data_IF_308847294884
#
_entry.id   IF_308847294884
#
_cell.length_a   1.000
_cell.length_b   1.000
_cell.length_c   1.000
_cell.angle_alpha   90.00
_cell.angle_beta   90.00
_cell.angle_gamma   90.00
#
_symmetry.space_group_name_H-M   'P 1'
#
loop_
_entity.id
_entity.type
_entity.pdbx_description
1 polymer ?
#
# COMPACT_ATOMS: atom_id res chain seq x y z
N UNK A 1 -29.23 7.93 21.25
CA UNK A 1 -28.00 8.67 19.66
C UNK A 1 -27.98 9.61 19.89
N UNK A 2 -27.25 10.77 20.46
CA UNK A 2 -27.46 12.39 20.23
C UNK A 2 -26.76 12.39 18.86
N UNK A 3 -26.98 13.26 18.42
CA UNK A 3 -26.86 13.75 16.73
C UNK A 3 -25.19 14.46 17.24
N UNK A 4 -24.50 14.39 16.29
CA UNK A 4 -23.29 14.89 16.23
C UNK A 4 -23.47 16.28 15.37
N UNK A 5 -23.29 17.27 16.54
CA UNK A 5 -23.38 18.42 15.69
C UNK A 5 -22.53 18.73 14.79
N UNK A 6 -22.98 19.92 13.66
CA UNK A 6 -22.65 20.25 12.72
C UNK A 6 -21.15 21.03 13.04
N UNK A 7 -19.88 20.38 12.33
CA UNK A 7 -19.26 21.47 12.25
C UNK A 7 -19.05 22.49 11.80
N UNK A 8 -19.45 24.02 12.85
CA UNK A 8 -19.09 24.89 11.97
C UNK A 8 -18.13 25.41 10.48
N UNK A 9 -19.45 25.83 9.74
CA UNK A 9 -18.55 25.93 8.66
C UNK A 9 -17.68 27.31 7.95
N UNK A 10 -17.37 28.11 9.29
CA UNK A 10 -16.90 29.15 9.59
C UNK A 10 -15.48 29.11 9.89
N UNK A 11 -14.68 27.88 9.43
CA UNK A 11 -12.96 27.99 9.08
C UNK A 11 -12.51 27.64 8.07
N UNK A 12 -13.50 27.47 6.55
CA UNK A 12 -12.80 27.32 5.62
C UNK A 12 -12.03 28.44 4.75
N UNK A 13 -10.81 28.51 5.85
CA UNK A 13 -10.18 30.15 4.96
C UNK A 13 -9.49 29.32 3.62
N UNK A 14 -9.42 29.94 2.32
CA UNK A 14 -8.67 29.63 1.52
C UNK A 14 -7.05 28.97 2.39
N UNK A 15 -6.76 28.01 1.91
CA UNK A 15 -5.31 27.50 2.43
C UNK A 15 -4.23 28.06 1.09
N UNK A 16 -5.02 28.22 0.27
CA UNK A 16 -4.40 29.35 -1.05
C UNK A 16 -3.49 30.59 -0.85
N UNK A 17 -3.42 31.09 0.43
CA UNK A 17 -2.56 32.47 0.44
C UNK A 17 -1.14 31.59 1.16
N UNK A 18 -0.11 32.96 0.50
CA UNK A 18 1.21 32.37 0.84
C UNK A 18 1.74 32.40 2.43
N UNK A 19 0.42 33.27 2.94
CA UNK A 19 0.81 33.20 4.80
C UNK A 19 -0.03 31.98 5.13
N UNK A 20 -0.48 30.96 4.74
CA UNK A 20 -0.74 29.46 5.59
C UNK A 20 0.27 28.96 5.03
N UNK A 21 1.16 29.20 4.03
CA UNK A 21 1.97 27.80 3.85
C UNK A 21 3.34 28.44 4.68
N UNK A 22 3.43 29.88 4.98
CA UNK A 22 3.99 30.51 6.48
C UNK A 22 4.06 29.60 7.62
N UNK A 23 2.64 29.40 7.90
CA UNK A 23 2.56 29.51 9.45
C UNK A 23 2.87 27.88 9.54
N UNK A 24 2.70 27.16 8.89
CA UNK A 24 1.87 25.55 8.86
C UNK A 24 3.11 24.50 8.21
N UNK A 25 4.29 24.94 7.44
CA UNK A 25 5.33 23.91 6.66
C UNK A 25 6.57 24.18 7.19
N UNK A 26 7.11 24.92 7.33
CA UNK A 26 8.63 25.40 7.01
C UNK A 26 9.23 26.66 7.52
N UNK A 27 10.06 26.89 8.61
CA UNK A 27 10.59 28.19 9.01
C UNK A 27 11.33 28.29 7.89
N UNK A 28 11.75 29.86 7.60
CA UNK A 28 12.68 30.27 6.51
C UNK A 28 13.96 29.67 6.51
N UNK A 29 14.36 29.82 7.49
CA UNK A 29 16.10 28.39 7.16
C UNK A 29 16.08 27.39 7.23
N UNK A 30 14.34 26.59 7.97
CA UNK A 30 14.46 25.29 7.40
C UNK A 30 13.96 24.56 5.89
N UNK A 31 13.34 25.82 5.28
CA UNK A 31 12.95 25.72 4.17
C UNK A 31 14.32 25.51 2.86
N UNK A 32 14.83 26.58 3.10
CA UNK A 32 16.12 26.66 2.26
C UNK A 32 17.20 25.35 2.43
N UNK A 33 17.89 25.26 3.76
CA UNK A 33 18.38 24.14 4.17
C UNK A 33 17.90 22.57 3.70
N UNK A 34 16.64 21.95 3.97
CA UNK A 34 15.98 21.18 2.95
C UNK A 34 16.00 20.99 1.54
N UNK A 35 15.70 22.14 1.25
CA UNK A 35 15.82 21.89 -0.40
C UNK A 35 16.85 22.00 -0.52
N UNK A 36 18.43 22.33 -0.37
CA UNK A 36 19.74 21.71 -0.85
C UNK A 36 19.75 20.57 -0.24
N UNK A 37 19.67 19.99 0.62
CA UNK A 37 19.76 19.24 1.06
C UNK A 37 19.25 17.60 -0.09
N UNK A 38 17.94 18.06 -0.23
CA UNK A 38 17.26 17.12 -1.40
C UNK A 38 17.59 16.92 -2.82
N UNK A 39 17.98 18.61 -3.14
CA UNK A 39 18.45 18.78 -4.53
C UNK A 39 20.29 17.77 -4.60
N UNK A 40 20.98 18.13 -3.65
CA UNK A 40 22.13 17.51 -3.51
C UNK A 40 21.88 15.68 -3.42
N UNK A 41 20.73 15.44 -2.85
CA UNK A 41 21.20 13.95 -2.22
C UNK A 41 20.25 13.17 -3.70
N UNK A 42 19.40 14.13 -4.34
CA UNK A 42 18.74 13.53 -5.39
C UNK A 42 19.81 13.38 -6.66
N UNK A 43 20.44 14.32 -6.77
CA UNK A 43 21.71 14.69 -8.10
C UNK A 43 22.67 13.18 -7.55
N UNK A 44 23.16 13.04 -6.48
CA UNK A 44 24.26 12.31 -6.22
C UNK A 44 23.36 10.20 -6.86
N UNK A 45 21.66 10.61 -6.23
CA UNK A 45 21.15 8.87 -6.35
C UNK A 45 21.04 8.74 -7.84
N UNK A 46 20.97 10.22 -8.38
CA UNK A 46 20.17 10.28 -10.08
C UNK A 46 21.68 9.28 -10.54
N UNK A 47 23.28 10.34 -10.16
CA UNK A 47 24.27 9.62 -11.50
C UNK A 47 24.60 8.10 -10.50
N UNK A 48 24.14 7.87 -9.74
CA UNK A 48 23.78 6.20 -9.03
C UNK A 48 22.77 5.57 -10.00
N UNK A 49 22.08 5.90 -9.90
CA UNK A 49 20.95 5.53 -10.70
C UNK A 49 20.97 4.60 -11.96
N UNK A 50 22.14 5.72 -13.22
CA UNK A 50 21.71 5.91 -14.04
C UNK A 50 22.17 4.57 -15.00
N UNK A 51 22.89 3.98 -14.28
CA UNK A 51 23.70 2.73 -15.73
C UNK A 51 21.99 1.89 -15.28
N UNK A 52 21.28 1.62 -14.26
CA UNK A 52 20.42 0.77 -14.05
C UNK A 52 18.97 1.50 -14.72
N UNK A 53 18.96 2.41 -14.55
CA UNK A 53 17.84 3.86 -14.96
C UNK A 53 17.50 3.18 -16.65
N UNK A 54 19.17 3.75 -17.56
CA UNK A 54 19.52 3.24 -18.83
C UNK A 54 18.90 1.59 -19.31
N UNK A 55 19.30 0.77 -18.27
CA UNK A 55 18.89 -0.52 -18.76
C UNK A 55 17.47 -1.03 -18.82
N UNK A 56 16.50 -0.51 -17.50
CA UNK A 56 15.33 -0.47 -17.49
C UNK A 56 14.61 0.45 -19.09
N UNK A 57 14.76 1.47 -19.24
CA UNK A 57 14.45 2.24 -20.39
C UNK A 57 15.01 1.49 -22.00
N UNK A 58 15.79 0.65 -21.85
CA UNK A 58 16.26 -0.06 -22.69
C UNK A 58 15.24 -1.12 -23.05
N UNK A 59 14.87 -1.77 -22.00
CA UNK A 59 13.90 -2.68 -21.98
C UNK A 59 12.33 -2.68 -21.77
N UNK A 60 12.17 -1.11 -21.93
CA UNK A 60 10.87 -0.75 -21.81
C UNK A 60 10.84 -0.45 -23.48
N UNK A 61 11.78 0.08 -23.82
CA UNK A 61 11.28 0.42 -25.57
C UNK A 61 11.30 -1.02 -26.16
N UNK A 62 12.11 -1.88 -26.22
CA UNK A 62 12.34 -3.08 -26.56
C UNK A 62 10.98 -4.10 -26.21
N UNK A 63 9.98 -4.06 -25.48
CA UNK A 63 9.16 -4.59 -25.15
C UNK A 63 7.91 -4.01 -26.13
N UNK A 64 7.42 -2.82 -26.01
CA UNK A 64 5.97 -2.41 -27.41
C UNK A 64 6.58 -0.85 -28.33
N UNK A 65 7.58 -0.64 -28.10
CA UNK A 65 8.39 0.50 -28.99
C UNK A 65 8.15 2.13 -28.19
N UNK A 66 6.92 1.68 -27.13
CA UNK A 66 6.69 2.98 -26.25
C UNK A 66 7.65 3.94 -25.81
N UNK A 67 6.76 5.31 -25.32
CA UNK A 67 7.37 6.09 -24.26
C UNK A 67 8.12 4.87 -23.51
N UNK A 68 9.32 6.00 -22.69
CA UNK A 68 10.07 5.17 -21.68
C UNK A 68 9.46 5.42 -20.46
N UNK A 69 9.25 7.11 -19.97
CA UNK A 69 8.32 7.69 -19.12
C UNK A 69 7.21 7.94 -19.28
N UNK A 70 6.04 7.93 -18.00
CA UNK A 70 5.07 8.17 -18.15
C UNK A 70 5.29 9.40 -16.96
N UNK A 71 4.28 10.55 -17.25
CA UNK A 71 3.92 11.32 -16.99
C UNK A 71 2.45 12.23 -16.16
N UNK A 72 2.10 11.54 -15.08
CA UNK A 72 1.20 11.83 -14.14
C UNK A 72 0.98 13.26 -13.54
N UNK A 73 0.28 13.57 -14.04
CA UNK A 73 -0.69 14.83 -13.06
C UNK A 73 -0.80 14.67 -11.47
N UNK A 74 -0.43 15.16 -10.53
CA UNK A 74 -0.15 14.89 -9.42
C UNK A 74 -0.82 16.34 -8.34
N UNK A 75 -1.16 16.52 -7.45
CA UNK A 75 -1.68 17.59 -6.31
C UNK A 75 0.07 17.59 -5.46
N UNK A 76 0.48 18.65 -5.74
CA UNK A 76 1.78 19.34 -4.81
C UNK A 76 1.48 20.54 -4.18
N UNK A 77 2.70 20.83 -3.97
CA UNK A 77 2.74 22.43 -2.83
C UNK A 77 1.55 23.33 -3.11
N UNK A 78 0.88 23.92 -1.88
CA UNK A 78 -0.22 24.70 -2.43
C UNK A 78 -1.02 24.30 -3.25
N UNK A 79 -1.42 22.60 -3.52
CA UNK A 79 -2.40 22.36 -3.75
C UNK A 79 -2.03 21.95 -5.48
N UNK A 80 -0.92 22.72 -6.19
CA UNK A 80 -0.64 23.27 -7.35
C UNK A 80 -0.10 21.92 -8.49
N UNK A 81 -0.76 21.28 -9.07
CA UNK A 81 -0.68 20.20 -10.10
C UNK A 81 0.85 20.49 -10.27
N UNK A 82 1.28 19.03 -10.62
CA UNK A 82 2.79 18.89 -10.73
C UNK A 82 3.01 17.33 -12.01
N UNK A 83 3.67 17.21 -12.54
CA UNK A 83 4.07 16.67 -13.74
C UNK A 83 5.08 14.99 -12.87
N UNK A 84 4.39 14.40 -12.16
CA UNK A 84 5.36 13.49 -11.56
C UNK A 84 6.12 12.14 -12.31
N UNK A 85 7.12 11.97 -12.98
CA UNK A 85 7.68 11.31 -14.06
C UNK A 85 7.75 9.63 -13.49
N UNK A 86 7.53 9.07 -14.27
CA UNK A 86 7.99 7.22 -13.62
C UNK A 86 8.21 6.50 -14.91
N UNK A 87 9.05 5.80 -14.23
CA UNK A 87 9.00 4.69 -15.56
C UNK A 87 7.69 3.64 -16.27
N UNK A 88 7.65 4.11 -17.32
CA UNK A 88 5.98 3.38 -18.05
C UNK A 88 5.73 1.90 -17.51
N UNK A 89 5.20 1.26 -17.27
CA UNK A 89 4.81 -0.15 -16.33
C UNK A 89 3.45 -0.44 -17.04
N UNK A 90 2.70 0.45 -17.71
CA UNK A 90 1.59 0.05 -18.59
C UNK A 90 1.30 0.27 -20.15
N UNK A 91 0.88 -0.65 -20.34
CA UNK A 91 0.49 -0.30 -21.69
C UNK A 91 0.64 1.21 -22.50
N UNK A 92 0.59 1.40 -23.65
CA UNK A 92 0.22 3.01 -24.04
C UNK A 92 -1.28 2.94 -24.49
N UNK A 93 -1.90 4.13 -23.77
CA UNK A 93 -3.35 4.36 -23.35
C UNK A 93 -4.20 3.33 -22.23
N UNK A 94 -3.39 2.45 -21.80
CA UNK A 94 -3.89 2.05 -19.95
C UNK A 94 -4.64 3.18 -19.32
N UNK A 95 -4.43 4.74 -19.03
CA UNK A 95 -5.30 5.48 -18.67
C UNK A 95 -6.51 5.44 -19.15
N UNK A 96 -6.79 5.50 -20.42
CA UNK A 96 -8.19 5.72 -21.34
C UNK A 96 -9.10 4.30 -20.49
N UNK A 97 -8.11 3.30 -20.27
CA UNK A 97 -9.37 1.80 -19.99
C UNK A 97 -9.25 1.73 -18.30
N UNK A 98 -8.14 2.37 -17.68
CA UNK A 98 -8.79 2.73 -16.18
C UNK A 98 -9.67 3.68 -15.94
N UNK A 99 -10.09 4.93 -16.43
CA UNK A 99 -11.27 5.57 -15.78
C UNK A 99 -10.57 6.79 -15.11
N UNK A 100 -9.86 6.79 -14.42
CA UNK A 100 -9.67 7.49 -13.29
C UNK A 100 -9.62 6.40 -12.04
N UNK A 101 -10.17 5.27 -12.12
CA UNK A 101 -9.52 4.29 -11.03
C UNK A 101 -8.44 4.20 -10.44
N UNK A 102 -8.39 3.03 -9.43
CA UNK A 102 -6.91 2.39 -9.19
C UNK A 102 -7.18 1.65 -9.73
N UNK A 103 -5.10 1.14 -10.01
CA UNK A 103 -5.29 0.03 -11.44
C UNK A 103 -5.90 -1.31 -10.48
N UNK A 104 -6.73 -2.14 -10.61
CA UNK A 104 -6.85 -3.19 -10.14
C UNK A 104 -6.45 -4.44 -11.35
N UNK A 105 -6.18 -5.97 -10.52
CA UNK A 105 -6.31 -7.06 -11.24
C UNK A 105 -7.04 -7.25 -12.51
N UNK A 106 -8.08 -6.78 -12.32
CA UNK A 106 -9.45 -7.10 -13.21
C UNK A 106 -9.17 -6.41 -14.74
N UNK A 107 -8.42 -5.32 -14.71
CA UNK A 107 -7.49 -4.49 -16.05
C UNK A 107 -7.05 -5.80 -17.29
N UNK A 108 -6.32 -6.80 -16.29
CA UNK A 108 -4.92 -7.83 -17.00
C UNK A 108 -4.06 -6.65 -17.99
N UNK A 109 -3.59 -5.56 -17.28
CA UNK A 109 -2.52 -4.78 -18.02
C UNK A 109 -1.05 -4.85 -17.14
N UNK A 110 -1.11 -5.53 -16.61
CA UNK A 110 0.05 -5.88 -15.97
C UNK A 110 1.11 -7.04 -16.38
N UNK A 111 2.11 -6.95 -17.02
CA UNK A 111 3.12 -7.87 -16.81
C UNK A 111 3.99 -8.51 -15.72
N UNK A 112 5.19 -9.59 -15.70
CA UNK A 112 5.80 -10.33 -14.86
C UNK A 112 6.98 -8.85 -14.85
N UNK A 113 7.70 -8.56 -15.78
CA UNK A 113 8.40 -7.29 -15.80
C UNK A 113 7.78 -6.07 -15.26
N UNK A 114 6.21 -5.37 -15.79
CA UNK A 114 5.89 -4.63 -14.88
C UNK A 114 5.38 -4.65 -13.36
N UNK A 115 5.46 -5.72 -13.36
CA UNK A 115 4.81 -6.17 -12.12
C UNK A 115 6.08 -5.98 -10.77
N UNK A 116 7.84 -6.79 -11.80
CA UNK A 116 8.84 -6.84 -10.94
C UNK A 116 9.52 -5.32 -10.50
N UNK A 117 8.76 -4.10 -11.95
CA UNK A 117 9.69 -3.13 -11.44
C UNK A 117 9.07 -2.07 -10.63
N UNK A 118 7.67 -2.48 -10.43
CA UNK A 118 6.32 -2.16 -9.56
C UNK A 118 6.93 -2.47 -7.61
N UNK A 119 7.12 -3.79 -7.56
CA UNK A 119 7.42 -4.75 -6.36
C UNK A 119 8.61 -4.11 -5.88
N UNK A 120 9.33 -3.33 -6.94
CA UNK A 120 10.98 -3.16 -6.54
C UNK A 120 11.02 -1.47 -6.27
N UNK A 121 9.84 -0.91 -6.93
CA UNK A 121 9.96 0.65 -6.94
C UNK A 121 10.64 1.21 -8.06
N UNK A 122 11.69 0.63 -8.57
CA UNK A 122 12.33 0.95 -9.93
C UNK A 122 12.11 1.80 -10.67
N UNK A 123 10.57 1.51 -10.84
CA UNK A 123 9.49 2.42 -11.60
C UNK A 123 9.60 3.92 -11.14
N UNK A 124 9.71 3.90 -9.76
CA UNK A 124 9.73 5.43 -9.44
C UNK A 124 11.15 6.15 -9.40
N UNK A 125 12.08 5.84 -9.83
CA UNK A 125 13.57 6.13 -10.37
C UNK A 125 13.22 7.56 -10.65
N UNK A 126 12.77 7.53 -11.90
CA UNK A 126 12.79 9.09 -12.69
C UNK A 126 12.19 9.92 -11.54
N UNK A 127 11.45 9.69 -10.42
CA UNK A 127 11.07 10.72 -9.30
C UNK A 127 11.85 11.41 -8.96
N UNK A 128 13.13 11.14 -8.83
CA UNK A 128 14.36 11.88 -8.74
C UNK A 128 14.69 13.55 -9.36
N UNK A 129 14.41 12.93 -10.61
CA UNK A 129 14.31 14.25 -11.34
C UNK A 129 13.31 15.43 -10.61
N UNK A 130 12.03 15.01 -10.52
CA UNK A 130 11.13 16.24 -9.46
C UNK A 130 11.64 16.56 -8.28
N UNK A 131 12.14 15.81 -7.20
CA UNK A 131 13.15 15.98 -6.65
C UNK A 131 14.16 17.38 -6.34
N UNK A 132 14.99 17.16 -7.67
CA UNK A 132 16.03 17.71 -7.97
C UNK A 132 15.36 19.46 -8.32
N UNK A 133 14.03 19.21 -9.43
CA UNK A 133 13.28 20.31 -9.92
C UNK A 133 12.64 21.43 -8.55
N UNK A 134 12.43 20.43 -7.32
CA UNK A 134 12.04 21.04 -6.29
C UNK A 134 10.10 21.21 -6.46
N UNK A 135 9.94 20.22 -7.06
CA UNK A 135 8.54 19.40 -7.07
C UNK A 135 8.38 18.96 -6.33
N UNK A 136 9.23 17.66 -5.63
CA UNK A 136 8.98 17.30 -4.98
C UNK A 136 10.35 16.72 -3.55
N UNK A 137 10.12 16.50 -2.45
CA UNK A 137 10.76 16.48 -0.86
C UNK A 137 11.27 14.84 -1.43
N UNK A 138 12.68 14.28 -0.92
CA UNK A 138 12.71 12.66 -0.34
C UNK A 138 11.43 12.52 0.68
N UNK A 139 11.15 12.91 1.60
CA UNK A 139 10.57 12.59 2.40
C UNK A 139 9.19 13.67 2.36
N UNK A 140 7.68 13.21 2.45
CA UNK A 140 6.71 14.12 2.53
C UNK A 140 6.04 13.53 2.59
N UNK A 141 4.16 13.98 2.80
CA UNK A 141 3.11 13.44 2.03
C UNK A 141 2.90 12.54 0.54
N UNK A 142 2.68 12.06 1.08
CA UNK A 142 2.56 11.24 -1.05
C UNK A 142 1.61 11.89 -1.54
N UNK A 143 2.08 12.32 -2.99
CA UNK A 143 1.23 13.18 -3.96
C UNK A 143 0.05 12.35 -4.61
N UNK A 144 -1.35 12.90 -4.35
CA UNK A 144 -2.42 12.49 -5.42
C UNK A 144 -2.61 13.10 -6.41
N UNK A 145 -3.51 12.08 -6.71
CA UNK A 145 -3.69 12.31 -8.55
C UNK A 145 -5.47 13.67 -8.22
N UNK A 146 -5.34 14.73 -8.84
CA UNK A 146 -6.02 15.58 -9.26
C UNK A 146 -7.55 15.28 -8.91
N UNK A 147 -7.97 13.65 -9.93
CA UNK A 147 -8.81 13.57 -10.35
C UNK A 147 -9.54 12.35 -8.83
N UNK A 148 -8.52 11.49 -7.77
CA UNK A 148 -8.82 10.80 -6.79
C UNK A 148 -9.01 11.95 -5.88
N UNK A 149 -8.43 13.38 -5.54
CA UNK A 149 -8.29 14.17 -4.68
C UNK A 149 -10.01 14.61 -5.14
N UNK A 150 -10.30 15.37 -6.34
CA UNK A 150 -11.62 15.74 -6.14
C UNK A 150 -12.99 14.67 -5.95
N UNK A 151 -12.65 13.53 -6.64
CA UNK A 151 -13.58 12.38 -6.27
C UNK A 151 -13.76 11.81 -4.89
N UNK A 152 -12.51 11.83 -4.15
CA UNK A 152 -12.82 11.24 -2.95
C UNK A 152 -12.05 11.67 -1.49
N UNK A 153 -11.09 12.70 -1.88
CA UNK A 153 -10.38 13.25 -0.83
C UNK A 153 -10.65 14.46 -0.34
N UNK A 154 -11.55 15.38 -1.45
CA UNK A 154 -12.24 16.73 -0.81
C UNK A 154 -12.72 17.14 0.33
N UNK A 155 -13.65 15.60 0.76
CA UNK A 155 -14.83 15.40 1.41
C UNK A 155 -14.06 15.04 2.85
N UNK A 156 -13.09 14.97 2.89
CA UNK A 156 -11.99 14.42 4.46
C UNK A 156 -12.11 15.40 4.79
N UNK A 157 -12.22 15.63 6.03
CA UNK A 157 -11.93 16.88 7.00
C UNK A 157 -10.33 17.11 7.28
N UNK A 158 -10.15 18.31 6.82
CA UNK A 158 -8.58 18.92 7.04
C UNK A 158 -7.75 18.09 5.79
N UNK A 159 -7.78 17.55 4.94
CA UNK A 159 -7.26 16.95 4.03
C UNK A 159 -6.35 17.35 3.00
N UNK A 160 -6.77 18.99 2.80
CA UNK A 160 -5.44 19.97 2.31
C UNK A 160 -4.84 20.31 3.18
N UNK A 161 -4.56 19.73 4.65
CA UNK A 161 -2.96 20.42 5.05
C UNK A 161 -1.86 19.57 4.26
N UNK A 162 -2.41 18.39 4.03
CA UNK A 162 -0.96 17.84 3.14
C UNK A 162 -0.33 18.73 2.07
N UNK A 163 -1.17 19.12 1.50
CA UNK A 163 -0.71 20.44 0.60
C UNK A 163 0.38 21.56 0.94
N UNK A 164 0.49 21.53 2.41
CA UNK A 164 1.62 22.55 3.02
C UNK A 164 2.65 22.58 3.29
N UNK A 165 3.22 21.22 2.54
CA UNK A 165 4.48 21.33 2.22
C UNK A 165 4.74 20.54 1.13
N UNK A 166 6.08 20.24 0.44
CA UNK A 166 6.45 19.48 -0.64
C UNK A 166 5.92 18.19 -0.24
N UNK A 167 5.22 17.54 -1.46
CA UNK A 167 5.18 16.05 -1.39
C UNK A 167 6.52 15.13 -1.49
N UNK A 168 6.13 14.07 -0.98
CA UNK A 168 7.16 12.90 -0.44
C UNK A 168 7.24 11.93 -1.64
N UNK A 169 8.83 11.38 -2.23
CA UNK A 169 9.04 10.30 -2.93
C UNK A 169 8.35 9.13 -1.26
N UNK A 170 9.11 9.32 -0.70
CA UNK A 170 8.64 8.58 0.52
C UNK A 170 7.55 9.14 1.73
N UNK A 171 6.56 8.77 1.37
CA UNK A 171 5.08 9.24 1.94
C UNK A 171 5.00 8.62 3.68
N UNK A 172 4.89 9.64 4.62
CA UNK A 172 4.50 9.50 6.06
C UNK A 172 3.79 8.28 6.35
N UNK A 173 2.66 8.37 5.82
CA UNK A 173 1.31 7.58 6.12
C UNK A 173 1.70 6.13 5.46
N UNK A 174 2.54 6.04 4.15
CA UNK A 174 3.50 5.10 3.26
C UNK A 174 4.42 3.84 3.57
N UNK A 175 5.36 4.70 5.46
CA UNK A 175 5.93 3.77 5.45
C UNK A 175 5.34 3.45 6.51
N UNK A 176 4.07 3.58 7.48
CA UNK A 176 3.74 3.34 8.28
C UNK A 176 2.06 2.48 8.02
N UNK A 177 1.48 2.42 7.11
CA UNK A 177 0.37 1.59 6.72
C UNK A 177 0.58 1.30 5.16
N UNK A 178 -0.58 0.04 4.88
CA UNK A 178 -0.40 -0.75 3.31
C UNK A 178 -1.29 0.06 2.29
N UNK A 179 -0.61 -0.26 1.32
CA UNK A 179 -1.70 0.73 -0.21
C UNK A 179 -3.32 0.85 -0.07
N UNK A 180 -3.68 -0.42 1.11
CA UNK A 180 -5.16 -0.33 1.21
C UNK A 180 -5.80 0.40 2.07
N UNK A 181 -4.51 0.83 2.71
CA UNK A 181 -5.24 2.19 3.90
C UNK A 181 -6.17 2.77 3.47
N UNK A 182 -7.73 3.11 3.82
CA UNK A 182 -8.42 4.26 3.81
C UNK A 182 -7.78 5.74 3.65
N UNK A 183 -7.56 6.54 3.24
CA UNK A 183 -7.28 7.96 2.59
C UNK A 183 -7.56 8.54 3.54
N UNK A 184 -8.72 8.75 4.40
CA UNK A 184 -8.76 9.36 5.60
C UNK A 184 -7.78 8.92 6.87
N UNK A 185 -7.01 7.93 6.54
CA UNK A 185 -5.98 7.04 8.22
C UNK A 185 -4.88 8.19 7.74
N UNK A 186 -4.97 7.86 5.86
CA UNK A 186 -3.77 7.90 5.52
C UNK A 186 -3.23 9.76 5.78
N UNK A 187 -4.43 10.67 5.82
CA UNK A 187 -4.79 11.92 5.43
C UNK A 187 -4.27 12.12 6.97
N UNK A 188 -4.59 11.57 8.07
CA UNK A 188 -4.82 11.71 9.30
C UNK A 188 -2.86 11.71 10.05
N UNK A 189 -2.20 10.68 9.56
CA UNK A 189 -1.20 10.44 9.79
C UNK A 189 -0.20 11.39 9.10
N UNK A 190 -0.27 11.57 7.44
CA UNK A 190 0.52 12.69 7.08
C UNK A 190 0.13 13.85 7.92
N UNK A 191 -1.05 14.50 7.91
CA UNK A 191 -1.26 15.50 8.42
C UNK A 191 -0.59 15.40 10.23
N UNK A 192 -0.26 14.94 10.96
CA UNK A 192 0.20 14.78 11.87
C UNK A 192 1.77 14.91 11.71
N UNK A 193 2.47 14.38 10.83
CA UNK A 193 3.95 14.71 10.79
C UNK A 193 3.96 15.85 9.82
N UNK A 194 3.43 16.51 9.42
CA UNK A 194 3.33 18.05 8.27
C UNK A 194 3.61 18.84 9.37
N UNK A 195 2.60 18.81 10.54
CA UNK A 195 2.81 19.86 12.04
C UNK A 195 4.67 19.75 12.42
N UNK A 196 5.01 18.52 12.52
CA UNK A 196 6.00 18.74 12.81
C UNK A 196 7.36 18.89 12.31
N UNK A 197 8.01 20.09 13.15
CA UNK A 197 9.23 20.47 12.99
C UNK A 197 10.19 19.02 12.14
N UNK A 198 10.52 19.42 10.71
CA UNK A 198 11.48 18.61 10.04
C UNK A 198 12.30 18.80 10.07
N UNK A 199 13.75 17.56 10.36
CA UNK A 199 14.72 18.00 10.50
C UNK A 199 15.63 17.12 9.36
N UNK A 200 16.66 17.83 9.36
CA UNK A 200 17.34 17.16 8.17
C UNK A 200 18.11 15.46 8.11
N UNK A 201 18.24 15.48 9.46
CA UNK A 201 18.91 14.23 9.84
C UNK A 201 17.43 13.15 10.07
N UNK A 202 16.46 13.88 10.23
CA UNK A 202 15.28 12.60 10.03
C UNK A 202 14.91 12.16 8.63
N UNK A 203 14.88 12.96 8.23
CA UNK A 203 15.04 12.88 6.82
C UNK A 203 16.01 11.73 6.11
N UNK A 204 16.87 12.12 6.34
CA UNK A 204 18.14 11.03 5.89
C UNK A 204 17.83 9.81 6.44
N UNK A 205 17.97 9.60 7.94
CA UNK A 205 17.38 7.92 8.86
C UNK A 205 16.12 7.17 7.97
N UNK A 206 14.95 8.28 7.48
CA UNK A 206 14.02 7.72 6.80
C UNK A 206 14.46 7.47 5.56
N UNK A 207 15.04 7.86 4.47
CA UNK A 207 15.52 7.93 3.48
C UNK A 207 16.44 6.93 3.49
N UNK A 208 18.11 6.08 4.33
CA UNK A 208 18.50 5.11 4.47
C UNK A 208 17.67 3.81 5.00
N UNK A 209 16.80 4.39 5.95
CA UNK A 209 16.42 2.69 6.62
C UNK A 209 15.32 2.68 5.17
N UNK A 210 14.71 3.51 4.48
CA UNK A 210 13.41 2.98 3.14
C UNK A 210 14.88 2.30 2.17
N UNK A 211 15.76 2.45 1.98
CA UNK A 211 16.64 2.24 1.03
C UNK A 211 17.37 1.18 1.10
N UNK A 212 17.44 0.66 2.38
CA UNK A 212 18.33 -1.01 2.78
C UNK A 212 16.67 -1.50 2.42
N UNK A 213 15.83 -1.30 3.04
CA UNK A 213 14.43 -2.14 2.71
C UNK A 213 14.05 -2.58 1.35
N UNK A 214 14.70 -1.67 0.42
CA UNK A 214 14.22 -1.29 -1.12
C UNK A 214 15.31 -2.51 -1.60
N UNK A 215 16.38 -2.36 -1.45
CA UNK A 215 17.41 -2.71 -1.60
C UNK A 215 17.30 -4.57 -1.11
N UNK A 216 16.90 -4.49 -0.13
CA UNK A 216 16.76 -5.95 0.12
C UNK A 216 15.40 -6.63 -0.50
N UNK A 217 14.59 -5.51 -0.85
CA UNK A 217 12.93 -6.16 -1.96
C UNK A 217 13.73 -6.58 -3.37
N UNK A 218 14.66 -5.31 -4.03
CA UNK A 218 15.62 -5.77 -4.95
C UNK A 218 16.04 -7.24 -5.00
N UNK A 219 16.59 -7.55 -4.66
CA UNK A 219 18.11 -8.50 -4.72
C UNK A 219 16.83 -9.63 -4.22
N UNK A 220 15.98 -9.69 -2.96
CA UNK A 220 15.03 -11.15 -3.14
C UNK A 220 14.30 -11.09 -4.00
N UNK A 221 13.36 -10.40 -4.86
CA UNK A 221 12.78 -10.21 -5.68
C UNK A 221 12.85 -10.50 -6.97
N UNK A 222 14.39 -9.67 -7.46
CA UNK A 222 14.71 -9.68 -8.51
C UNK A 222 15.72 -10.83 -8.67
N UNK A 223 16.25 -11.60 -7.91
CA UNK A 223 17.12 -12.50 -7.63
C UNK A 223 16.10 -13.62 -7.95
N UNK A 224 14.91 -14.03 -7.26
CA UNK A 224 13.74 -15.22 -7.55
C UNK A 224 13.14 -14.93 -8.78
N UNK A 225 12.99 -13.77 -9.21
CA UNK A 225 12.77 -13.44 -10.61
C UNK A 225 13.78 -14.50 -11.84
N UNK A 226 14.99 -13.78 -11.43
CA UNK A 226 16.32 -14.14 -12.52
C UNK A 226 16.30 -15.57 -12.25
N UNK A 227 16.47 -16.32 -11.18
CA UNK A 227 16.39 -17.82 -10.37
C UNK A 227 15.33 -18.51 -11.28
N UNK A 228 13.88 -18.06 -11.01
CA UNK A 228 12.82 -18.38 -11.46
C UNK A 228 12.66 -18.83 -13.05
N UNK A 229 13.53 -17.97 -13.69
CA UNK A 229 13.78 -17.91 -15.22
C UNK A 229 14.40 -18.95 -15.89
N UNK A 230 15.96 -18.37 -15.13
CA UNK A 230 16.87 -19.42 -15.33
C UNK A 230 16.78 -20.75 -15.12
N UNK A 231 16.50 -21.56 -13.81
CA UNK A 231 15.90 -22.60 -13.81
C UNK A 231 14.74 -22.97 -14.53
N UNK A 232 13.68 -22.32 -14.74
CA UNK A 232 12.36 -22.68 -15.14
C UNK A 232 12.86 -23.03 -16.81
N UNK A 233 13.43 -22.27 -17.38
CA UNK A 233 14.03 -22.75 -18.82
C UNK A 233 14.84 -24.04 -18.31
N UNK A 234 15.80 -24.50 -17.78
CA UNK A 234 16.70 -25.65 -17.21
C UNK A 234 16.44 -26.97 -17.13
N UNK A 235 15.72 -26.51 -16.47
CA UNK A 235 15.38 -27.89 -15.62
C UNK A 235 14.06 -28.56 -15.23
N UNK A 236 12.80 -27.47 -15.21
CA UNK A 236 11.52 -27.93 -15.04
C UNK A 236 10.54 -27.43 -16.53
N UNK A 237 10.50 -28.90 -17.18
CA UNK A 237 9.55 -28.61 -18.38
C UNK A 237 8.28 -28.92 -18.09
N UNK A 238 7.65 -28.98 -17.37
CA UNK A 238 6.26 -29.20 -16.85
C UNK A 238 5.74 -28.90 -14.94
N UNK A 239 6.69 -28.48 -14.28
CA UNK A 239 6.28 -28.39 -13.16
C UNK A 239 5.62 -26.97 -12.63
N UNK A 240 4.53 -26.54 -13.00
CA UNK A 240 3.71 -25.16 -13.17
C UNK A 240 3.40 -25.36 -11.57
N UNK A 241 4.29 -24.33 -10.62
CA UNK A 241 3.82 -24.05 -9.42
C UNK A 241 2.45 -22.84 -9.92
N UNK A 242 1.45 -23.65 -9.56
CA UNK A 242 -0.06 -22.74 -9.54
C UNK A 242 -0.34 -21.73 -8.94
N UNK A 243 0.43 -22.18 -8.22
CA UNK A 243 -0.01 -20.38 -6.95
C UNK A 243 0.66 -19.12 -7.12
N UNK A 244 -0.26 -18.37 -7.60
CA UNK A 244 0.77 -16.69 -7.29
C UNK A 244 0.66 -16.01 -6.39
N UNK A 245 0.33 -16.33 -5.15
CA UNK A 245 0.05 -15.58 -4.50
C UNK A 245 0.77 -16.10 -2.84
N UNK A 246 1.58 -15.40 -1.97
CA UNK A 246 2.47 -15.85 -0.94
C UNK A 246 1.25 -15.69 0.39
N UNK A 247 1.55 -17.03 1.01
CA UNK A 247 0.34 -17.28 2.06
C UNK A 247 1.42 -17.18 3.60
N UNK A 248 0.63 -16.30 4.43
CA UNK A 248 1.44 -15.90 5.53
C UNK A 248 0.33 -16.61 6.48
N UNK A 249 1.71 -17.64 7.32
CA UNK A 249 1.09 -18.46 8.48
C UNK A 249 0.68 -17.31 9.53
N UNK A 250 -0.25 -17.67 10.25
CA UNK A 250 -0.65 -17.11 11.72
C UNK A 250 -0.54 -17.78 12.91
N UNK A 251 -0.08 -17.00 13.78
CA UNK A 251 0.58 -17.89 15.05
C UNK A 251 -0.47 -17.36 16.28
N UNK A 252 -0.75 -16.23 16.02
CA UNK A 252 -1.40 -15.57 17.29
C UNK A 252 -3.32 -15.26 16.86
N UNK A 253 -3.62 -15.83 15.63
CA UNK A 253 -4.82 -15.27 15.39
C UNK A 253 -6.08 -16.61 15.56
N UNK A 254 -7.18 -15.82 16.08
CA UNK A 254 -8.14 -16.59 15.93
C UNK A 254 -9.63 -16.09 15.84
N UNK A 255 -10.16 -17.29 14.93
CA UNK A 255 -11.24 -16.89 13.60
C UNK A 255 -12.54 -17.50 14.16
N UNK A 256 -13.44 -16.31 14.88
CA UNK A 256 -14.97 -16.89 15.33
C UNK A 256 -15.86 -16.76 13.54
N UNK A 257 -16.58 -17.89 13.53
CA UNK A 257 -17.72 -17.56 13.09
C UNK A 257 -18.71 -16.87 13.03
N UNK A 258 -19.34 -16.17 12.55
CA UNK A 258 -20.27 -15.91 13.02
C UNK A 258 -21.82 -16.12 11.61
N UNK A 259 -22.88 -16.70 12.69
CA UNK A 259 -24.34 -16.85 11.35
C UNK A 259 -24.96 -15.94 12.19
N UNK A 260 -25.75 -14.93 11.24
CA UNK A 260 -27.23 -14.11 11.30
C UNK A 260 -28.79 -14.91 11.27
N UNK A 261 -28.93 -15.31 12.65
CA UNK A 261 -30.26 -15.42 13.26
C UNK A 261 -31.10 -14.53 13.26
N UNK A 262 -32.08 -14.17 13.21
CA UNK A 262 -32.80 -12.84 13.28
C UNK A 262 -33.07 -12.28 15.01
N UNK A 263 -32.52 -12.67 15.65
CA UNK A 263 -32.16 -12.39 17.24
C UNK A 263 -30.98 -12.66 17.84
N UNK A 264 -30.06 -13.21 17.46
CA UNK A 264 -28.42 -13.66 18.39
C UNK A 264 -27.33 -14.01 17.75
N UNK A 265 -26.43 -13.10 18.16
CA UNK A 265 -24.95 -13.55 17.68
C UNK A 265 -24.33 -15.03 18.11
N UNK A 266 -24.87 -15.96 17.38
CA UNK A 266 -24.12 -17.19 18.03
C UNK A 266 -22.63 -17.08 17.10
N UNK A 267 -21.83 -17.76 18.13
CA UNK A 267 -20.49 -18.06 17.74
C UNK A 267 -20.10 -19.78 17.26
N UNK A 268 -20.22 -20.33 16.77
CA UNK A 268 -20.28 -21.33 16.01
C UNK A 268 -19.24 -22.54 16.24
N UNK A 269 -18.72 -22.03 17.61
CA UNK A 269 -17.38 -23.11 17.56
C UNK A 269 -16.17 -21.99 17.16
N UNK A 270 -14.79 -22.42 17.72
CA UNK A 270 -13.23 -21.78 17.80
C UNK A 270 -12.75 -22.06 17.19
N UNK A 271 -12.49 -21.31 15.76
CA UNK A 271 -12.03 -22.11 14.77
C UNK A 271 -9.98 -21.53 14.66
N UNK A 272 -9.32 -22.36 13.96
CA UNK A 272 -8.11 -22.25 14.32
C UNK A 272 -7.73 -21.83 13.38
N UNK A 273 -7.29 -20.33 12.79
CA UNK A 273 -6.57 -19.90 11.26
C UNK A 273 -5.13 -20.32 11.04
N UNK A 274 -5.04 -21.02 10.09
CA UNK A 274 -4.13 -21.67 10.28
C UNK A 274 -2.89 -21.13 9.61
N UNK A 275 -3.16 -20.32 8.09
CA UNK A 275 -2.42 -19.38 7.11
C UNK A 275 -4.15 -18.60 6.78
N UNK A 276 -3.10 -17.62 5.85
CA UNK A 276 -3.61 -16.28 4.91
C UNK A 276 -3.19 -15.85 3.96
N UNK A 277 -3.64 -15.39 2.57
CA UNK A 277 -3.20 -14.63 1.84
C UNK A 277 -4.22 -13.74 1.17
N UNK A 278 -3.77 -12.92 0.18
CA UNK A 278 -5.18 -11.47 -0.09
C UNK A 278 -6.06 -12.00 -0.28
N UNK A 279 -6.66 -13.70 -1.20
CA UNK A 279 -8.30 -14.01 -1.60
C UNK A 279 -8.46 -14.99 -0.64
N UNK A 280 -7.73 -15.87 0.03
CA UNK A 280 -8.16 -16.98 0.78
C UNK A 280 -7.56 -17.39 2.36
N UNK A 281 -8.12 -18.14 2.93
CA UNK A 281 -7.76 -18.29 4.36
C UNK A 281 -8.25 -19.72 4.38
N UNK A 282 -7.16 -20.53 5.24
CA UNK A 282 -6.77 -21.83 5.74
C UNK A 282 -7.40 -22.06 6.85
N UNK A 283 -8.41 -22.99 7.05
CA UNK A 283 -8.98 -23.18 8.55
C UNK A 283 -8.81 -25.00 9.33
N UNK A 284 -8.59 -25.13 10.39
CA UNK A 284 -9.39 -26.07 11.04
C UNK A 284 -10.57 -25.80 11.73
N UNK A 285 -10.84 -26.82 11.88
CA UNK A 285 -12.54 -26.93 12.69
C UNK A 285 -12.43 -28.56 12.65
N UNK A 286 -13.60 -28.50 14.23
CA UNK A 286 -14.00 -29.87 14.78
C UNK A 286 -15.56 -30.01 14.18
N UNK A 287 -15.90 -28.72 13.51
CA UNK A 287 -17.25 -28.88 13.49
C UNK A 287 -17.53 -28.84 11.79
N UNK A 288 -18.48 -29.71 11.28
CA UNK A 288 -18.52 -29.46 10.05
C UNK A 288 -19.27 -28.34 9.51
N UNK A 289 -18.97 -27.32 8.44
CA UNK A 289 -19.59 -26.41 7.97
C UNK A 289 -19.82 -26.80 6.60
N UNK A 290 -21.25 -27.38 6.68
CA UNK A 290 -22.08 -27.49 6.26
C UNK A 290 -22.79 -26.22 4.81
N UNK A 291 -22.61 -26.57 4.02
CA UNK A 291 -23.17 -25.30 2.52
C UNK A 291 -21.57 -24.70 2.25
N UNK A 292 -21.79 -24.37 0.78
CA UNK A 292 -21.23 -22.96 0.21
C UNK A 292 -21.98 -21.74 0.03
N UNK A 293 -22.39 -21.81 1.58
CA UNK A 293 -23.22 -20.46 1.79
C UNK A 293 -22.25 -19.18 2.40
N UNK A 294 -22.47 -18.04 1.68
CA UNK A 294 -21.66 -17.19 2.10
C UNK A 294 -22.04 -16.81 3.45
N UNK A 295 -20.50 -17.19 4.07
CA UNK A 295 -20.11 -16.64 6.11
C UNK A 295 -19.74 -15.33 6.44
N UNK A 296 -20.11 -15.06 7.78
CA UNK A 296 -19.28 -13.65 7.90
C UNK A 296 -18.34 -14.31 9.17
N UNK A 297 -17.37 -13.96 8.90
CA UNK A 297 -16.21 -14.26 9.63
C UNK A 297 -15.60 -12.83 10.09
N UNK A 298 -15.46 -13.37 11.63
CA UNK A 298 -14.46 -12.44 12.46
C UNK A 298 -13.44 -12.80 12.76
N UNK A 299 -12.42 -12.17 12.02
CA UNK A 299 -10.78 -12.37 12.15
C UNK A 299 -10.40 -11.75 13.70
N UNK A 300 -9.73 -12.42 14.43
CA UNK A 300 -9.21 -11.55 15.66
C UNK A 300 -7.39 -11.54 15.93
N UNK A 301 -6.73 -11.03 15.94
CA UNK A 301 -5.22 -10.94 16.12
C UNK A 301 -5.12 -10.44 17.52
N UNK A 302 -4.29 -10.96 18.38
CA UNK A 302 -3.57 -10.64 19.70
C UNK A 302 -1.78 -10.76 19.78
N UNK A 303 -1.81 -9.21 19.57
CA UNK A 303 -0.21 -8.86 19.76
C UNK A 303 0.03 -8.50 20.88
N UNK A 304 1.25 -8.95 21.47
CA UNK A 304 1.58 -8.16 22.99
C UNK A 304 3.26 -7.31 22.21
N UNK A 305 2.68 -6.13 22.60
CA UNK A 305 4.15 -4.73 22.43
C UNK A 305 3.99 -4.13 23.67
N UNK A 306 5.22 -4.32 24.01
CA UNK A 306 6.06 -3.58 25.56
C UNK A 306 5.09 -3.98 26.56
N UNK A 307 5.29 -5.13 26.79
CA UNK A 307 3.73 -5.53 27.79
C UNK A 307 2.88 -5.03 27.60
N UNK A 308 2.09 -4.65 26.68
CA UNK A 308 0.66 -4.08 26.59
C UNK A 308 0.24 -5.26 25.41
N UNK A 309 -1.08 -5.71 25.89
CA UNK A 309 -1.82 -6.70 24.81
C UNK A 309 -2.77 -5.80 24.05
N UNK A 310 -2.68 -5.75 23.11
CA UNK A 310 -3.84 -5.12 21.53
C UNK A 310 -3.75 -6.64 21.27
N UNK A 311 -5.79 -6.46 20.84
CA UNK A 311 -6.28 -7.06 19.89
C UNK A 311 -7.05 -6.28 18.95
N UNK A 312 -6.46 -6.52 17.98
CA UNK A 312 -7.51 -6.39 16.52
C UNK A 312 -8.48 -6.74 16.24
N UNK A 313 -9.68 -6.35 15.83
CA UNK A 313 -10.79 -7.52 15.37
C UNK A 313 -11.33 -6.97 13.67
N UNK A 314 -11.28 -7.43 13.11
CA UNK A 314 -11.71 -7.11 11.17
C UNK A 314 -13.29 -8.26 10.72
N UNK A 315 -13.73 -7.83 9.98
CA UNK A 315 -14.66 -9.07 9.67
C UNK A 315 -14.36 -9.36 8.06
N UNK A 316 -14.71 -10.51 7.31
CA UNK A 316 -14.88 -10.79 6.55
C UNK A 316 -16.39 -11.68 6.07
N UNK A 317 -16.39 -11.45 4.84
CA UNK A 317 -17.44 -12.64 4.26
C UNK A 317 -16.67 -13.77 3.52
N UNK A 318 -16.90 -14.71 4.09
CA UNK A 318 -16.03 -15.87 2.68
C UNK A 318 -16.88 -17.02 2.59
N UNK A 319 -16.70 -17.33 1.43
CA UNK A 319 -17.07 -18.52 0.92
C UNK A 319 -16.59 -19.56 0.80
N UNK A 320 -16.54 -21.00 1.46
CA UNK A 320 -16.08 -22.10 1.19
C UNK A 320 -15.84 -22.91 0.25
N UNK A 321 -14.38 -23.01 -0.48
CA UNK A 321 -14.06 -23.23 -1.69
C UNK A 321 -13.64 -24.74 -1.62
N UNK A 322 -13.25 -25.29 -0.64
CA UNK A 322 -12.89 -26.73 -0.76
C UNK A 322 -12.44 -27.32 0.96
N UNK A 323 -13.19 -28.58 0.82
CA UNK A 323 -13.11 -28.97 2.02
C UNK A 323 -12.57 -30.32 2.07
N UNK A 324 -11.67 -30.64 2.93
CA UNK A 324 -10.85 -31.77 3.43
C UNK A 324 -10.67 -32.34 4.76
N UNK A 325 -11.66 -33.77 4.68
CA UNK A 325 -11.36 -34.27 6.43
C UNK A 325 -10.14 -35.06 6.52
N UNK A 326 -10.00 -35.22 7.99
CA UNK A 326 -8.55 -35.97 8.43
C UNK A 326 -9.11 -36.36 9.38
N UNK A 327 -9.21 -37.89 9.29
CA UNK A 327 -9.66 -39.05 10.35
C UNK A 327 -9.55 -39.03 11.10
N UNK A 328 -7.62 -39.03 11.58
CA UNK A 328 -7.17 -39.17 12.70
C UNK A 328 -6.61 -37.67 13.62
N UNK A 329 -7.27 -36.61 12.86
CA UNK A 329 -7.31 -34.92 13.90
C UNK A 329 -8.01 -34.84 14.87
N UNK A 330 -7.38 -34.06 15.77
CA UNK A 330 -8.39 -33.60 16.77
C UNK A 330 -9.49 -32.31 15.91
N UNK A 331 -8.95 -31.56 15.52
CA UNK A 331 -9.15 -31.13 13.88
C UNK A 331 -9.36 -31.41 13.03
N UNK A 332 -11.12 -32.43 12.56
CA UNK A 332 -11.69 -33.18 11.50
C UNK A 332 -11.35 -32.74 10.77
N UNK A 333 -11.79 -31.08 10.32
CA UNK A 333 -11.94 -30.84 8.79
C UNK A 333 -10.42 -29.34 8.68
N UNK A 334 -10.40 -29.64 7.47
CA UNK A 334 -9.50 -28.44 6.72
C UNK A 334 -10.25 -27.75 5.75
N UNK A 335 -9.85 -26.70 6.08
CA UNK A 335 -11.12 -26.06 5.19
C UNK A 335 -10.55 -24.71 4.16
N UNK A 336 -10.82 -24.45 3.04
CA UNK A 336 -10.15 -23.42 2.36
C UNK A 336 -11.24 -21.97 2.19
N UNK A 337 -11.38 -21.58 2.41
CA UNK A 337 -12.40 -20.38 2.57
C UNK A 337 -11.84 -18.52 1.42
N UNK A 338 -12.30 -18.70 0.69
CA UNK A 338 -12.08 -17.80 -0.16
C UNK A 338 -13.15 -16.22 0.15
N UNK A 339 -11.91 -15.35 1.03
CA UNK A 339 -13.03 -14.10 1.98
C UNK A 339 -13.01 -12.79 1.07
N UNK A 340 -13.40 -11.78 1.24
CA UNK A 340 -13.67 -10.46 0.95
C UNK A 340 -13.98 -9.36 2.31
N UNK A 341 -12.83 -8.54 2.52
CA UNK A 341 -13.37 -8.05 3.58
C UNK A 341 -15.05 -7.10 3.46
N UNK A 342 -15.52 -6.38 4.70
CA UNK A 342 -16.70 -6.33 3.95
C UNK A 342 -16.67 -4.61 4.05
N UNK A 343 -15.63 -3.85 4.51
CA UNK A 343 -14.98 -2.10 4.27
C UNK A 343 -13.58 -2.22 4.23
N UNK A 344 -13.29 -1.24 3.45
CA UNK A 344 -12.07 -0.52 3.23
C UNK A 344 -11.42 -0.32 4.85
N UNK A 345 -11.97 -0.40 5.69
CA UNK A 345 -11.68 -0.70 7.20
C UNK A 345 -11.10 -1.73 7.41
N UNK A 346 -11.90 -3.01 6.74
CA UNK A 346 -11.72 -4.44 7.27
C UNK A 346 -10.47 -4.76 6.45
N UNK A 347 -10.46 -3.98 4.93
CA UNK A 347 -9.24 -4.71 4.37
C UNK A 347 -8.15 -4.00 4.67
N UNK A 348 -7.61 -2.89 5.35
CA UNK A 348 -6.59 -2.16 5.77
C UNK A 348 -6.14 -3.37 6.92
N UNK A 349 -7.22 -3.92 8.16
CA UNK A 349 -6.90 -4.38 9.21
C UNK A 349 -6.57 -5.82 8.52
N UNK A 350 -7.14 -6.60 7.63
CA UNK A 350 -6.45 -7.70 7.31
C UNK A 350 -5.03 -7.35 6.37
N UNK A 351 -4.73 -6.57 5.75
CA UNK A 351 -3.68 -6.08 5.31
C UNK A 351 -2.51 -5.61 6.20
N UNK A 352 -2.72 -5.02 7.14
CA UNK A 352 -1.23 -4.50 8.13
C UNK A 352 -1.54 -5.74 9.47
N UNK A 353 -2.38 -6.09 10.01
CA UNK A 353 -2.50 -7.29 11.03
C UNK A 353 -2.40 -8.90 10.77
N UNK A 354 -2.49 -9.15 9.67
CA UNK A 354 -3.09 -10.30 9.20
C UNK A 354 -1.86 -10.85 7.88
N UNK A 355 -1.61 -9.99 7.42
CA UNK A 355 -0.58 -10.08 5.84
C UNK A 355 0.57 -9.76 6.11
N UNK A 356 0.88 -8.08 7.00
CA UNK A 356 1.99 -7.75 7.28
C UNK A 356 2.35 -6.57 5.89
N UNK A 357 1.75 -6.24 5.18
CA UNK A 357 2.03 -5.73 4.22
C UNK A 357 2.51 -4.08 4.29
N UNK A 358 2.75 -3.07 5.66
CA UNK A 358 3.30 -2.27 5.32
C UNK A 358 4.98 -2.55 5.90
N UNK A 359 5.41 -1.37 5.68
CA UNK A 359 7.08 -1.23 5.45
C UNK A 359 7.51 -1.27 6.53
N UNK A 360 6.87 -1.09 7.73
CA UNK A 360 6.97 -1.13 9.16
C UNK A 360 6.40 -1.94 9.84
#
# INVERSE_FOLDING_TARGET
MQPYAPVSQSARRPFATAQGVRQFGYSRGSFLSITLFNMVLSSVMLLAALPIMVVIAIAIKLRDGGPVLYFGSRMGLGGKPFKMIKFRTLPVGADKLIGGELLSHQHKLTTPFSKLLRDTRLDELPQLVNVLKGDMDFVGPRPERPEVYAKLCKQIPNYEQRFMVRPGLIGYAQLFTPHSCPKRIRAFIDNKYVHLKRSIIWDLIIVVFTGVVLTRSVFVKGGAYFWRNAIRAWLLKDYMERRELERVTQRHASLCMRVFSDTSELCLGDFTLVDMNEECLKIYSDVDLEDQSIRIYRLGNVSRRLGKKKRKRCTVMGEVVRKRELPDAELRFVYIIRYKPISQLNQYLVDQYFLHKSIV
#
